data_IF_946663514501
#
_entry.id   IF_946663514501
#
_cell.length_a   1.000
_cell.length_b   1.000
_cell.length_c   1.000
_cell.angle_alpha   90.00
_cell.angle_beta   90.00
_cell.angle_gamma   90.00
#
_symmetry.space_group_name_H-M   'P 1'
#
loop_
_entity.id
_entity.type
_entity.pdbx_description
1 polymer ?
#
# COMPACT_ATOMS: atom_id res chain seq x y z
N UNK A 1 64.77 52.38 28.78
CA UNK A 1 64.13 51.28 28.36
C UNK A 1 62.85 51.70 27.18
N UNK A 2 63.15 52.27 26.38
CA UNK A 2 62.19 52.89 25.39
C UNK A 2 62.83 51.93 23.45
N UNK A 3 63.97 51.78 23.42
CA UNK A 3 64.58 52.09 22.14
C UNK A 3 64.29 50.24 21.69
N UNK A 4 64.18 49.31 22.93
CA UNK A 4 64.47 48.08 22.44
C UNK A 4 62.67 47.31 21.99
N UNK A 5 61.54 48.20 22.35
CA UNK A 5 60.61 48.34 22.32
C UNK A 5 59.75 48.58 20.55
N UNK A 6 60.88 49.64 20.31
CA UNK A 6 60.71 50.09 18.64
C UNK A 6 61.35 48.91 17.33
N UNK A 7 62.39 48.69 17.58
CA UNK A 7 62.98 47.55 17.22
C UNK A 7 62.43 46.60 17.02
N UNK A 8 61.90 45.87 17.56
CA UNK A 8 61.06 44.45 18.20
C UNK A 8 60.05 44.60 17.40
N UNK A 9 58.97 46.25 17.32
CA UNK A 9 57.64 46.15 16.35
C UNK A 9 57.87 46.48 15.29
N UNK A 10 59.16 46.77 14.80
CA UNK A 10 59.74 46.90 13.45
C UNK A 10 60.14 45.29 12.34
N UNK A 11 60.24 44.65 13.86
CA UNK A 11 60.93 43.42 13.01
C UNK A 11 59.85 42.20 12.84
N UNK A 12 58.57 42.76 13.54
CA UNK A 12 57.47 42.22 13.61
C UNK A 12 56.76 42.51 12.35
N UNK A 13 56.75 43.68 12.36
CA UNK A 13 56.02 43.79 10.76
C UNK A 13 56.65 43.78 9.97
N UNK A 14 58.13 43.70 9.25
CA UNK A 14 58.92 43.16 8.45
C UNK A 14 58.58 41.72 8.18
N UNK A 15 58.09 40.81 9.35
CA UNK A 15 57.63 39.68 9.04
C UNK A 15 56.70 39.20 8.72
N UNK A 16 55.98 39.87 8.99
CA UNK A 16 54.25 39.96 8.47
C UNK A 16 53.86 40.33 6.96
N UNK A 17 54.84 41.73 6.46
CA UNK A 17 54.82 42.20 5.11
C UNK A 17 55.54 41.19 4.57
N UNK A 18 56.75 40.31 4.83
CA UNK A 18 57.37 39.44 3.81
C UNK A 18 56.63 38.13 3.55
N UNK A 19 55.33 37.63 5.04
CA UNK A 19 54.57 36.80 4.65
C UNK A 19 53.09 36.90 3.90
N UNK A 20 52.88 38.26 4.24
CA UNK A 20 51.57 38.68 3.41
C UNK A 20 52.20 38.77 1.67
N UNK A 21 53.54 39.17 1.54
CA UNK A 21 54.16 39.02 0.02
C UNK A 21 54.38 37.89 -0.42
N UNK A 22 54.71 36.55 0.51
CA UNK A 22 55.13 35.52 -0.22
C UNK A 22 53.10 34.91 -0.27
N UNK A 23 52.34 35.27 0.42
CA UNK A 23 51.03 34.84 0.46
C UNK A 23 50.19 35.16 -1.29
N UNK A 24 50.67 36.60 -1.75
CA UNK A 24 49.96 37.25 -2.76
C UNK A 24 50.89 36.62 -3.81
N UNK A 25 52.57 35.96 -3.91
CA UNK A 25 52.94 35.56 -5.02
C UNK A 25 52.39 34.30 -5.16
N UNK A 26 51.99 33.69 -4.62
CA UNK A 26 51.62 31.80 -4.60
C UNK A 26 50.46 32.17 -4.86
N UNK A 27 49.37 33.56 -5.22
CA UNK A 27 47.66 33.20 -5.47
C UNK A 27 47.15 33.23 -6.47
N UNK A 28 47.42 32.14 -7.51
CA UNK A 28 46.91 31.85 -9.04
C UNK A 28 46.18 33.50 -9.42
N UNK A 29 46.31 34.37 -10.16
CA UNK A 29 45.44 35.36 -10.95
C UNK A 29 44.34 34.93 -10.75
N UNK A 30 43.46 35.59 -10.21
CA UNK A 30 41.76 35.24 -10.61
C UNK A 30 41.74 35.21 -11.56
N UNK A 31 42.01 35.46 -12.82
CA UNK A 31 41.57 35.46 -14.04
C UNK A 31 41.46 33.74 -14.43
N UNK A 32 42.53 33.17 -13.95
CA UNK A 32 43.09 32.01 -14.35
C UNK A 32 42.26 31.22 -13.51
N UNK A 33 41.66 31.25 -12.59
CA UNK A 33 40.51 30.39 -11.73
C UNK A 33 38.86 30.69 -12.40
N UNK A 34 38.77 32.16 -12.70
CA UNK A 34 37.39 32.25 -13.52
C UNK A 34 37.73 31.10 -14.75
N UNK A 35 39.08 31.67 -15.67
CA UNK A 35 38.68 30.62 -16.71
C UNK A 35 38.17 28.98 -16.39
N UNK A 36 38.87 28.40 -15.33
CA UNK A 36 38.69 27.03 -14.62
C UNK A 36 36.86 26.92 -14.42
N UNK A 37 36.88 27.55 -13.88
CA UNK A 37 35.31 27.40 -13.60
C UNK A 37 34.01 27.75 -15.06
N UNK A 38 34.67 29.09 -15.48
CA UNK A 38 33.91 28.50 -16.97
C UNK A 38 34.53 27.98 -17.89
N UNK A 39 35.42 26.97 -18.09
CA UNK A 39 35.99 25.75 -18.57
C UNK A 39 34.31 24.84 -17.87
N UNK A 40 35.16 24.41 -16.72
CA UNK A 40 34.07 23.11 -15.80
C UNK A 40 32.44 24.00 -16.10
N UNK A 41 32.02 25.00 -16.13
CA UNK A 41 30.44 25.15 -16.32
C UNK A 41 30.31 24.72 -17.50
N UNK A 42 30.82 24.86 -18.69
CA UNK A 42 30.63 24.56 -20.01
C UNK A 42 30.25 23.56 -20.52
N UNK A 43 31.27 22.76 -20.03
CA UNK A 43 31.60 21.58 -19.70
C UNK A 43 30.32 20.75 -19.07
N UNK A 44 29.83 21.23 -17.95
CA UNK A 44 28.63 20.67 -17.65
C UNK A 44 27.47 21.08 -18.08
N UNK A 45 27.69 22.10 -19.13
CA UNK A 45 26.44 22.46 -20.07
C UNK A 45 26.21 21.71 -21.08
N UNK A 46 27.10 20.92 -21.69
CA UNK A 46 27.44 19.97 -22.61
C UNK A 46 27.16 18.98 -21.95
N UNK A 47 27.61 18.27 -21.49
CA UNK A 47 26.89 16.65 -20.52
C UNK A 47 25.18 17.21 -20.44
N UNK A 48 24.82 18.42 -19.58
CA UNK A 48 23.65 18.30 -19.31
C UNK A 48 22.61 18.23 -20.92
N UNK A 49 23.17 18.70 -21.89
CA UNK A 49 22.55 18.59 -22.89
C UNK A 49 22.48 17.75 -23.58
N UNK A 50 23.34 16.61 -23.62
CA UNK A 50 23.31 15.59 -24.08
C UNK A 50 22.43 14.37 -23.43
N UNK A 51 22.57 14.98 -22.02
CA UNK A 51 21.22 13.96 -21.19
C UNK A 51 20.17 14.30 -21.74
N UNK A 52 19.69 15.56 -21.75
CA UNK A 52 18.77 15.96 -22.69
C UNK A 52 18.06 15.62 -23.37
N UNK A 53 19.15 15.46 -24.47
CA UNK A 53 18.87 14.77 -25.89
C UNK A 53 18.49 13.22 -26.11
N UNK A 54 19.37 12.41 -25.00
CA UNK A 54 19.20 10.97 -24.64
C UNK A 54 17.85 10.77 -24.18
N UNK A 55 17.20 11.41 -23.02
CA UNK A 55 15.50 11.36 -22.39
C UNK A 55 14.84 11.77 -23.32
N UNK A 56 14.75 12.73 -24.83
CA UNK A 56 14.11 12.93 -25.47
C UNK A 56 13.84 11.60 -26.32
N UNK A 57 14.78 11.17 -26.57
CA UNK A 57 14.97 9.87 -27.57
C UNK A 57 14.16 8.69 -26.70
N UNK A 58 14.45 8.26 -25.67
CA UNK A 58 13.77 7.63 -25.00
C UNK A 58 12.61 8.02 -25.01
N UNK A 59 11.74 9.16 -24.34
CA UNK A 59 10.51 9.35 -24.44
C UNK A 59 9.78 9.07 -25.25
N UNK A 60 10.48 9.15 -26.68
CA UNK A 60 9.82 9.49 -27.82
C UNK A 60 9.49 7.82 -28.96
N UNK A 61 10.71 6.67 -28.11
CA UNK A 61 10.66 5.48 -28.43
C UNK A 61 9.18 4.96 -27.03
N UNK A 62 9.20 5.29 -26.05
CA UNK A 62 8.52 4.80 -25.44
C UNK A 62 6.70 5.07 -25.89
N UNK A 63 6.91 6.67 -26.24
CA UNK A 63 5.34 6.95 -26.96
C UNK A 63 5.25 5.99 -28.09
N UNK A 64 6.50 5.77 -28.75
CA UNK A 64 6.09 5.11 -30.12
C UNK A 64 5.66 3.39 -29.31
N UNK A 65 6.32 2.69 -28.61
CA UNK A 65 5.70 1.40 -27.49
C UNK A 65 4.31 1.82 -27.02
N UNK A 66 3.95 2.76 -26.77
CA UNK A 66 2.87 2.75 -25.74
C UNK A 66 1.56 2.94 -26.90
N UNK A 67 1.68 3.17 -28.60
CA UNK A 67 1.73 3.53 -28.88
C UNK A 67 0.73 2.24 -29.86
N UNK A 68 2.30 1.36 -30.18
CA UNK A 68 2.26 -0.10 -30.41
C UNK A 68 0.97 -1.08 -29.92
N UNK A 69 1.14 -0.53 -28.34
CA UNK A 69 0.29 -1.74 -27.58
C UNK A 69 -1.18 -1.66 -27.73
N UNK A 70 -1.01 0.09 -27.63
CA UNK A 70 -2.86 0.73 -27.94
C UNK A 70 -3.02 -0.18 -29.07
N UNK A 71 -2.66 0.00 -30.39
CA UNK A 71 -3.16 -0.56 -31.52
C UNK A 71 -3.39 -2.23 -31.33
N UNK A 72 -2.64 -2.64 -30.66
CA UNK A 72 -2.98 -4.55 -30.57
C UNK A 72 -3.76 -4.43 -29.76
N UNK A 73 -4.36 -3.94 -28.44
CA UNK A 73 -5.36 -3.84 -27.63
C UNK A 73 -6.33 -3.88 -28.58
N UNK A 74 -6.37 -2.68 -29.57
CA UNK A 74 -7.77 -2.81 -30.22
C UNK A 74 -8.01 -3.16 -31.38
N UNK A 75 -7.14 -4.49 -31.78
CA UNK A 75 -6.93 -5.43 -32.82
C UNK A 75 -8.46 -5.64 -32.69
N UNK A 76 -9.26 -6.04 -33.38
CA UNK A 76 -11.34 -6.68 -33.75
C UNK A 76 -10.78 -8.29 -33.68
N UNK A 77 -9.71 -8.37 -33.84
CA UNK A 77 -9.32 -10.10 -32.98
C UNK A 77 -9.10 -9.92 -31.43
N UNK A 78 -8.46 -9.17 -31.12
CA UNK A 78 -8.65 -9.00 -29.53
C UNK A 78 -9.82 -8.28 -28.97
N UNK A 79 -10.16 -7.60 -29.10
CA UNK A 79 -11.61 -7.62 -28.85
C UNK A 79 -12.89 -8.64 -28.85
N UNK A 80 -12.69 -9.47 -30.26
CA UNK A 80 -13.73 -10.28 -30.17
C UNK A 80 -13.16 -11.45 -29.55
N UNK A 81 -11.71 -11.94 -29.37
CA UNK A 81 -11.39 -13.10 -28.62
C UNK A 81 -11.68 -12.80 -26.83
N UNK A 82 -11.78 -11.57 -26.28
CA UNK A 82 -12.05 -11.07 -25.37
C UNK A 82 -13.66 -11.35 -24.82
N UNK A 83 -14.38 -11.05 -26.24
CA UNK A 83 -15.93 -11.09 -26.07
C UNK A 83 -16.20 -12.37 -25.63
N UNK A 84 -15.53 -13.27 -26.69
CA UNK A 84 -15.82 -15.38 -26.46
C UNK A 84 -15.26 -15.64 -25.54
N UNK A 85 -14.28 -15.04 -25.15
CA UNK A 85 -14.17 -15.20 -23.64
C UNK A 85 -14.74 -15.00 -22.49
N UNK A 86 -15.59 -13.69 -22.64
CA UNK A 86 -16.49 -13.22 -21.50
C UNK A 86 -17.61 -14.21 -21.53
N UNK A 87 -18.41 -14.47 -22.66
CA UNK A 87 -19.20 -15.19 -22.99
C UNK A 87 -19.07 -16.47 -22.44
N UNK A 88 -17.84 -17.48 -22.83
CA UNK A 88 -17.83 -18.39 -21.97
C UNK A 88 -17.88 -18.84 -20.76
N UNK A 89 -16.97 -17.62 -19.84
CA UNK A 89 -17.57 -17.23 -18.41
C UNK A 89 -18.41 -17.29 -18.14
N UNK A 90 -19.07 -16.13 -18.86
CA UNK A 90 -20.40 -16.41 -18.37
C UNK A 90 -21.31 -17.74 -18.35
N UNK A 91 -21.29 -18.39 -19.72
CA UNK A 91 -22.42 -19.94 -19.88
C UNK A 91 -21.36 -20.67 -19.27
N UNK A 92 -20.25 -20.58 -18.56
CA UNK A 92 -19.47 -21.34 -17.31
C UNK A 92 -20.32 -20.97 -15.91
N UNK A 93 -20.24 -19.89 -15.10
CA UNK A 93 -20.99 -19.38 -14.32
C UNK A 93 -22.48 -19.97 -14.31
N UNK A 94 -23.16 -19.79 -15.64
CA UNK A 94 -24.45 -20.53 -15.37
C UNK A 94 -24.64 -21.69 -15.09
N UNK A 95 -23.69 -22.21 -16.29
CA UNK A 95 -23.51 -23.71 -15.54
C UNK A 95 -23.61 -24.22 -14.13
N UNK A 96 -22.43 -23.56 -13.75
CA UNK A 96 -22.63 -23.80 -12.54
C UNK A 96 -23.68 -23.15 -11.53
N UNK A 97 -24.31 -22.61 -11.33
CA UNK A 97 -25.02 -21.28 -10.56
C UNK A 97 -26.23 -22.55 -11.62
N UNK A 98 -26.84 -23.24 -12.61
CA UNK A 98 -27.76 -24.34 -12.49
C UNK A 98 -27.42 -26.11 -11.78
N UNK A 99 -26.62 -25.90 -12.07
CA UNK A 99 -25.57 -27.17 -11.03
C UNK A 99 -25.92 -27.38 -9.91
N UNK A 100 -25.63 -25.52 -8.86
CA UNK A 100 -25.48 -25.29 -7.67
C UNK A 100 -26.81 -24.82 -7.22
N UNK A 101 -27.76 -24.66 -8.14
CA UNK A 101 -29.21 -24.18 -7.87
C UNK A 101 -29.73 -25.24 -6.65
N UNK A 102 -29.82 -26.25 -6.97
CA UNK A 102 -30.14 -27.40 -6.20
C UNK A 102 -29.69 -27.51 -4.38
N UNK A 103 -28.13 -26.64 -4.43
CA UNK A 103 -27.62 -26.01 -3.27
C UNK A 103 -28.41 -25.28 -2.86
N UNK A 104 -29.36 -24.43 -3.39
CA UNK A 104 -29.73 -23.06 -2.69
C UNK A 104 -30.46 -23.19 -1.97
N UNK A 105 -30.78 -25.08 -1.40
CA UNK A 105 -32.35 -25.28 -0.53
C UNK A 105 -30.55 -25.12 1.02
N UNK A 106 -29.60 -25.67 0.85
CA UNK A 106 -28.44 -25.58 1.67
C UNK A 106 -27.83 -23.89 1.88
N UNK A 107 -27.98 -23.14 1.04
CA UNK A 107 -27.68 -21.60 1.37
C UNK A 107 -28.00 -20.94 3.05
N UNK A 108 -29.32 -21.54 2.97
CA UNK A 108 -29.93 -21.51 4.28
C UNK A 108 -29.39 -21.97 5.31
N UNK A 109 -28.56 -23.27 5.26
CA UNK A 109 -27.67 -23.77 6.16
C UNK A 109 -26.20 -23.26 6.52
N UNK A 110 -26.06 -22.76 5.27
CA UNK A 110 -24.72 -22.24 5.19
C UNK A 110 -24.26 -20.74 6.29
N UNK A 111 -25.61 -19.96 5.90
CA UNK A 111 -25.13 -18.31 7.04
C UNK A 111 -26.44 -19.01 8.64
N UNK A 112 -26.61 -19.97 8.51
CA UNK A 112 -27.14 -20.43 10.04
C UNK A 112 -26.32 -19.78 11.27
N UNK A 113 -27.25 -18.99 12.00
CA UNK A 113 -26.91 -18.20 12.78
C UNK A 113 -25.43 -17.28 12.71
N UNK A 114 -25.19 -16.74 11.57
CA UNK A 114 -24.49 -15.86 11.28
C UNK A 114 -25.04 -14.23 11.64
N UNK A 115 -24.46 -13.62 12.67
CA UNK A 115 -25.14 -12.43 12.72
C UNK A 115 -25.22 -11.19 11.96
N UNK A 116 -24.47 -11.55 10.78
CA UNK A 116 -24.91 -10.09 9.72
C UNK A 116 -26.38 -10.56 9.10
N UNK A 117 -26.88 -9.58 9.11
CA UNK A 117 -27.78 -9.87 7.94
C UNK A 117 -28.69 -8.87 6.89
N UNK A 118 -29.22 -8.80 5.98
CA UNK A 118 -29.59 -8.02 4.64
C UNK A 118 -30.00 -6.63 5.24
N UNK A 119 -30.69 -6.88 6.51
CA UNK A 119 -30.71 -5.36 7.60
C UNK A 119 -29.93 -4.12 7.71
N UNK A 120 -28.89 -5.67 8.63
CA UNK A 120 -28.37 -4.41 9.50
C UNK A 120 -27.19 -4.58 8.83
N UNK A 121 -26.40 -5.25 8.07
CA UNK A 121 -24.99 -5.32 7.71
C UNK A 121 -24.95 -6.41 6.30
N UNK A 122 -25.80 -5.46 4.80
CA UNK A 122 -26.01 -5.67 3.93
C UNK A 122 -24.35 -6.56 3.03
N UNK A 123 -23.64 -5.29 3.23
CA UNK A 123 -21.95 -5.76 2.53
C UNK A 123 -21.40 -6.00 3.50
N UNK A 124 -21.29 -6.51 4.79
CA UNK A 124 -20.55 -7.51 5.45
C UNK A 124 -21.40 -8.66 5.15
N UNK A 125 -22.40 -8.78 5.50
CA UNK A 125 -23.01 -10.21 4.93
C UNK A 125 -23.06 -11.00 3.63
N UNK A 126 -22.56 -9.53 2.48
CA UNK A 126 -22.01 -10.09 1.09
C UNK A 126 -20.68 -10.04 1.09
N UNK A 127 -19.66 -10.13 1.94
CA UNK A 127 -18.31 -10.05 2.10
C UNK A 127 -18.49 -11.73 2.93
N UNK A 128 -18.49 -12.07 4.23
CA UNK A 128 -18.80 -13.06 4.46
C UNK A 128 -19.33 -14.16 3.60
N UNK A 129 -20.37 -13.99 2.82
CA UNK A 129 -20.62 -15.15 1.73
C UNK A 129 -19.95 -15.42 0.68
N UNK A 130 -19.05 -14.43 0.40
CA UNK A 130 -17.69 -14.50 -0.41
C UNK A 130 -16.65 -15.79 0.05
N UNK A 131 -16.46 -15.96 1.40
CA UNK A 131 -15.57 -16.45 2.32
C UNK A 131 -15.88 -17.76 2.19
N UNK A 132 -17.25 -17.88 3.03
CA UNK A 132 -18.29 -18.98 3.34
C UNK A 132 -17.57 -19.94 1.80
N UNK A 133 -18.21 -19.65 0.72
CA UNK A 133 -18.16 -19.82 -1.34
C UNK A 133 -17.19 -20.33 -1.14
N UNK A 134 -16.01 -19.51 -0.79
CA UNK A 134 -15.00 -19.80 -1.65
C UNK A 134 -14.38 -21.12 -0.57
N UNK A 135 -14.33 -20.79 0.29
CA UNK A 135 -13.79 -22.49 1.01
C UNK A 135 -14.75 -23.33 1.30
N UNK A 136 -16.08 -22.80 1.03
CA UNK A 136 -16.93 -23.83 0.93
C UNK A 136 -17.44 -24.13 2.38
N UNK A 137 -17.36 -23.87 3.10
CA UNK A 137 -17.70 -24.12 4.52
C UNK A 137 -18.98 -23.30 5.37
N UNK A 138 -19.16 -23.73 6.02
CA UNK A 138 -20.50 -22.77 6.77
C UNK A 138 -20.35 -21.94 7.92
N UNK A 139 -21.00 -21.39 8.71
CA UNK A 139 -20.89 -20.54 9.14
C UNK A 139 -20.31 -21.22 10.95
N UNK A 140 -21.15 -22.24 10.76
CA UNK A 140 -21.11 -22.75 12.12
C UNK A 140 -19.12 -23.47 12.09
N UNK A 141 -18.74 -24.03 11.03
CA UNK A 141 -17.48 -24.57 10.54
C UNK A 141 -16.43 -23.36 11.19
N UNK A 142 -16.92 -22.45 9.91
CA UNK A 142 -15.93 -21.25 10.30
C UNK A 142 -15.80 -20.61 11.87
N UNK A 143 -16.52 -21.09 12.71
CA UNK A 143 -16.65 -19.90 13.75
C UNK A 143 -16.14 -21.37 15.05
N UNK A 144 -16.46 -23.01 14.49
CA UNK A 144 -16.04 -23.85 15.32
C UNK A 144 -14.74 -24.36 15.85
N UNK A 145 -14.56 -24.98 16.41
CA UNK A 145 -13.11 -25.67 17.38
C UNK A 145 -12.18 -26.31 15.70
N UNK A 146 -12.89 -26.91 14.20
CA UNK A 146 -12.72 -27.44 13.48
C UNK A 146 -11.13 -26.98 13.09
N UNK A 147 -10.51 -27.71 12.62
CA UNK A 147 -8.97 -27.45 12.64
C UNK A 147 -8.34 -28.23 11.15
N UNK A 148 -9.02 -28.29 9.93
CA UNK A 148 -9.17 -28.68 9.01
C UNK A 148 -8.40 -27.42 8.03
N UNK A 149 -7.30 -27.56 7.39
CA UNK A 149 -6.56 -26.90 6.89
C UNK A 149 -7.35 -25.28 6.10
N UNK A 150 -8.24 -25.80 5.28
CA UNK A 150 -9.22 -24.78 5.04
C UNK A 150 -10.29 -24.47 5.64
N UNK A 151 -10.29 -24.69 6.45
CA UNK A 151 -11.26 -23.76 7.37
C UNK A 151 -10.79 -22.92 8.42
N UNK A 152 -9.62 -23.01 8.75
CA UNK A 152 -8.23 -22.78 9.53
C UNK A 152 -8.17 -21.34 8.87
N UNK A 153 -7.66 -21.44 7.06
CA UNK A 153 -7.43 -20.48 6.56
C UNK A 153 -8.88 -19.46 6.10
N UNK A 154 -10.07 -20.07 6.21
CA UNK A 154 -11.05 -19.58 6.08
C UNK A 154 -11.31 -18.54 7.19
N UNK A 155 -11.19 -18.99 8.24
CA UNK A 155 -11.14 -18.45 9.53
C UNK A 155 -10.14 -17.50 9.72
N UNK A 156 -9.14 -17.13 9.11
CA UNK A 156 -8.09 -16.41 9.65
C UNK A 156 -8.34 -15.19 8.20
N UNK A 157 -9.31 -15.75 7.18
CA UNK A 157 -9.17 -14.63 6.14
C UNK A 157 -10.43 -13.65 7.20
N UNK A 158 -11.73 -14.42 7.48
CA UNK A 158 -12.38 -13.36 7.86
C UNK A 158 -12.05 -12.64 9.10
N UNK A 159 -10.74 -13.23 9.95
CA UNK A 159 -10.19 -12.38 10.76
C UNK A 159 -9.64 -11.20 10.63
N UNK A 160 -8.61 -11.62 9.37
CA UNK A 160 -8.25 -10.25 8.70
C UNK A 160 -9.27 -9.40 7.96
N UNK A 161 -10.14 -9.81 7.54
CA UNK A 161 -11.34 -9.10 6.84
C UNK A 161 -12.18 -7.68 7.92
N UNK A 162 -12.45 -8.76 9.31
CA UNK A 162 -12.80 -7.73 10.13
C UNK A 162 -12.42 -6.75 11.05
N UNK A 163 -10.69 -6.96 11.26
CA UNK A 163 -10.24 -6.46 11.28
C UNK A 163 -10.03 -4.71 11.03
N UNK A 164 -9.73 -4.99 9.11
CA UNK A 164 -9.57 -4.07 8.24
C UNK A 164 -10.47 -3.40 8.31
N UNK A 165 -11.91 -3.55 8.13
CA UNK A 165 -12.99 -3.40 8.33
C UNK A 165 -13.11 -2.50 9.60
N UNK A 166 -12.34 -2.73 10.45
CA UNK A 166 -12.25 -1.64 12.12
C UNK A 166 -12.66 -2.29 13.12
N UNK A 167 -13.15 -3.59 13.40
CA UNK A 167 -13.54 -4.42 14.40
C UNK A 167 -12.44 -4.60 15.41
N UNK A 168 -12.63 -4.53 16.88
CA UNK A 168 -11.52 -4.68 17.71
C UNK A 168 -11.29 -6.62 17.97
N UNK A 169 -10.42 -6.72 18.38
CA UNK A 169 -10.52 -8.13 18.43
C UNK A 169 -11.47 -8.31 19.81
N UNK A 170 -11.74 -7.75 20.45
CA UNK A 170 -12.77 -8.11 21.28
C UNK A 170 -14.26 -8.25 20.59
N UNK A 171 -14.45 -7.20 19.52
CA UNK A 171 -15.56 -7.65 18.65
C UNK A 171 -16.02 -8.66 17.81
N UNK A 172 -14.82 -8.77 17.55
CA UNK A 172 -14.68 -9.86 16.60
C UNK A 172 -14.76 -11.39 17.37
N UNK A 173 -13.97 -11.54 18.81
CA UNK A 173 -14.33 -12.51 19.42
C UNK A 173 -15.98 -12.61 19.75
N UNK A 174 -16.46 -11.92 20.15
CA UNK A 174 -18.23 -11.41 20.67
C UNK A 174 -18.84 -12.36 19.29
N UNK A 175 -18.50 -11.90 18.14
CA UNK A 175 -19.35 -11.69 16.75
C UNK A 175 -19.29 -13.68 16.08
N UNK A 176 -17.95 -14.28 16.83
CA UNK A 176 -17.93 -15.12 16.47
C UNK A 176 -17.82 -16.21 17.57
N UNK A 177 -18.82 -15.76 18.41
CA UNK A 177 -19.15 -16.51 19.94
C UNK A 177 -18.30 -17.26 20.73
N UNK A 178 -17.07 -16.72 21.06
CA UNK A 178 -15.70 -17.51 21.67
C UNK A 178 -15.92 -16.35 22.58
N UNK A 179 -15.33 -16.93 23.89
CA UNK A 179 -14.60 -16.23 24.94
C UNK A 179 -14.25 -15.17 25.09
N UNK A 180 -14.73 -13.66 25.63
CA UNK A 180 -14.19 -12.70 25.18
C UNK A 180 -12.70 -12.34 26.40
N UNK A 181 -12.34 -13.43 26.53
CA UNK A 181 -11.24 -13.23 27.79
C UNK A 181 -9.59 -14.11 26.75
N UNK A 182 -9.43 -15.01 26.00
CA UNK A 182 -8.52 -15.41 25.91
C UNK A 182 -8.34 -15.92 24.28
N UNK A 183 -9.85 -15.66 23.89
CA UNK A 183 -10.04 -15.96 22.42
C UNK A 183 -9.68 -14.05 21.47
N UNK A 184 -9.38 -13.24 21.77
CA UNK A 184 -9.29 -12.62 20.98
C UNK A 184 -7.35 -12.26 20.58
N UNK A 185 -6.88 -12.96 21.93
CA UNK A 185 -5.47 -13.31 21.51
C UNK A 185 -5.19 -14.28 20.32
N UNK A 186 -5.90 -15.57 20.63
CA UNK A 186 -5.53 -16.30 19.78
C UNK A 186 -6.28 -16.11 18.47
N UNK A 187 -7.38 -15.31 18.13
CA UNK A 187 -7.40 -14.71 16.68
C UNK A 187 -6.87 -14.14 16.26
N UNK A 188 -5.92 -13.52 17.07
CA UNK A 188 -5.05 -12.31 16.44
C UNK A 188 -4.32 -13.23 15.98
N UNK A 189 -3.36 -13.74 16.86
CA UNK A 189 -2.51 -15.01 16.24
C UNK A 189 -2.18 -15.51 15.36
N UNK A 190 -3.41 -15.94 15.21
CA UNK A 190 -4.36 -16.59 13.79
C UNK A 190 -3.78 -15.88 12.85
N UNK A 191 -4.87 -14.39 12.63
CA UNK A 191 -4.59 -13.45 11.47
C UNK A 191 -3.32 -13.46 11.19
N UNK A 192 -2.22 -12.87 12.22
CA UNK A 192 -1.06 -12.45 11.63
C UNK A 192 -0.83 -13.48 11.27
N UNK A 193 -0.31 -15.10 11.81
CA UNK A 193 0.37 -16.11 11.15
C UNK A 193 -0.19 -16.09 9.63
N UNK A 194 -1.10 -15.54 8.88
CA UNK A 194 -1.70 -16.02 7.91
C UNK A 194 -1.99 -14.69 7.41
N UNK A 195 -1.48 -13.56 7.55
CA UNK A 195 -2.07 -12.30 6.71
C UNK A 195 -1.32 -12.47 5.60
N UNK A 196 -0.42 -12.06 5.30
CA UNK A 196 0.12 -12.36 4.15
C UNK A 196 -0.44 -13.09 2.93
N UNK A 197 -0.79 -14.36 2.99
CA UNK A 197 -1.95 -15.00 2.70
C UNK A 197 -2.65 -15.08 2.16
N UNK A 198 -3.61 -14.25 3.30
CA UNK A 198 -5.00 -14.29 3.24
C UNK A 198 -5.17 -12.30 1.85
N UNK A 199 -4.25 -11.82 2.03
CA UNK A 199 -4.59 -9.91 1.79
C UNK A 199 -3.56 -10.83 -0.03
N UNK A 200 -2.58 -11.86 -0.16
CA UNK A 200 -2.81 -11.97 -1.76
C UNK A 200 -3.68 -12.71 -2.05
N UNK A 201 -4.73 -13.10 -1.38
CA UNK A 201 -6.07 -14.16 -2.42
C UNK A 201 -6.67 -13.10 -2.86
N UNK A 202 -7.18 -13.95 -4.29
CA UNK A 202 -8.63 -13.24 -5.13
C UNK A 202 -10.08 -13.37 -3.75
N UNK A 203 -10.04 -14.23 -2.91
CA UNK A 203 -10.89 -13.91 -1.98
C UNK A 203 -11.12 -13.02 -1.18
N UNK A 204 -10.11 -12.48 -0.41
CA UNK A 204 -9.84 -11.42 0.56
C UNK A 204 -10.26 -9.80 -0.06
N UNK A 205 -9.44 -9.77 -1.54
CA UNK A 205 -9.86 -8.78 -1.92
C UNK A 205 -11.08 -8.36 -2.34
N UNK A 206 -11.83 -9.75 -3.23
CA UNK A 206 -13.26 -9.32 -3.20
C UNK A 206 -13.80 -9.45 -1.95
N UNK A 207 -13.84 -9.74 -1.38
CA UNK A 207 -14.65 -9.83 -0.13
C UNK A 207 -14.37 -7.91 0.71
N UNK A 208 -13.32 -7.73 0.84
CA UNK A 208 -12.84 -6.16 0.94
C UNK A 208 -13.43 -5.10 -0.10
N UNK A 209 -13.60 -5.48 -0.98
CA UNK A 209 -14.60 -4.90 -2.19
C UNK A 209 -15.73 -4.60 -1.55
N UNK A 210 -16.14 -5.68 -1.51
CA UNK A 210 -18.20 -5.34 -0.76
C UNK A 210 -18.18 -4.55 0.44
N UNK A 211 -16.89 -4.30 0.82
CA UNK A 211 -17.21 -3.30 2.55
C UNK A 211 -17.10 -1.91 2.13
N UNK A 212 -15.74 -2.14 1.02
CA UNK A 212 -15.35 -0.54 1.09
C UNK A 212 -15.88 0.70 1.67
N UNK A 213 -17.27 0.67 0.88
CA UNK A 213 -18.05 2.24 0.72
C UNK A 213 -19.28 2.43 1.96
N UNK A 214 -19.34 1.28 2.47
CA UNK A 214 -20.85 1.52 3.32
C UNK A 214 -20.45 1.08 4.77
N UNK A 215 -18.98 0.86 5.53
CA UNK A 215 -19.03 -0.12 6.61
C UNK A 215 -19.43 0.82 7.56
N UNK A 216 -19.00 2.21 7.54
CA UNK A 216 -19.40 2.92 9.10
C UNK A 216 -20.82 3.03 9.58
N UNK A 217 -21.82 3.01 8.88
CA UNK A 217 -23.14 3.03 9.12
C UNK A 217 -23.28 1.72 9.76
N UNK A 218 -23.17 0.57 8.67
CA UNK A 218 -23.27 -0.91 9.56
C UNK A 218 -22.99 -1.23 10.68
N UNK A 219 -21.61 -0.90 11.03
CA UNK A 219 -20.54 -0.69 12.31
C UNK A 219 -21.80 0.00 13.54
N UNK A 220 -21.97 0.92 13.26
CA UNK A 220 -22.98 1.60 14.37
C UNK A 220 -24.17 0.78 14.83
N UNK A 221 -24.61 0.16 13.43
CA UNK A 221 -26.07 -0.61 13.86
C UNK A 221 -25.45 -1.85 14.77
N UNK A 222 -24.02 -2.28 14.29
CA UNK A 222 -24.23 -3.85 15.19
C UNK A 222 -23.68 -2.90 16.66
N UNK A 223 -23.67 -1.83 16.69
CA UNK A 223 -23.05 -1.56 17.98
C UNK A 223 -21.38 -1.70 18.37
N UNK A 224 -20.52 -1.77 17.39
CA UNK A 224 -19.33 -1.38 17.22
C UNK A 224 -18.85 -0.44 17.13
N UNK A 225 -17.76 0.32 17.60
CA UNK A 225 -16.95 1.87 17.44
C UNK A 225 -15.55 1.12 17.10
N UNK A 226 -15.48 2.18 15.91
CA UNK A 226 -14.39 2.14 15.23
C UNK A 226 -13.62 2.25 16.41
N UNK A 227 -12.00 1.37 16.41
CA UNK A 227 -10.36 1.88 16.87
C UNK A 227 -10.65 3.33 16.19
N UNK A 228 -10.75 4.25 16.68
CA UNK A 228 -9.44 5.58 16.25
C UNK A 228 -8.03 4.70 16.28
N UNK A 229 -7.66 4.84 15.16
CA UNK A 229 -6.28 4.93 15.51
C UNK A 229 -6.02 6.13 15.26
N UNK A 230 -5.61 6.38 16.97
CA UNK A 230 -5.21 7.92 16.85
C UNK A 230 -3.79 8.22 16.22
N UNK A 231 -3.78 9.02 15.26
CA UNK A 231 -2.53 9.71 14.73
C UNK A 231 -3.16 10.59 13.50
N UNK A 232 -3.85 11.65 14.55
CA UNK A 232 -3.86 13.19 13.77
C UNK A 232 -4.74 13.61 14.91
N UNK A 233 -4.44 14.42 16.02
CA UNK A 233 -4.91 15.99 16.41
C UNK A 233 -3.94 16.29 17.46
N UNK A 234 -2.83 15.96 17.75
CA UNK A 234 -1.81 16.95 18.48
C UNK A 234 -1.25 18.58 17.26
N UNK A 235 -1.72 19.12 16.99
CA UNK A 235 -1.45 20.17 16.75
C UNK A 235 -2.54 21.05 16.39
N UNK A 236 -2.03 22.26 16.72
CA UNK A 236 -3.12 23.45 16.64
C UNK A 236 -4.30 23.21 17.66
N UNK A 237 -3.98 23.77 19.33
CA UNK A 237 -4.04 25.24 19.23
C UNK A 237 -2.94 25.76 20.42
N UNK A 238 -2.17 26.57 19.88
CA UNK A 238 -1.63 27.59 20.37
C UNK A 238 -2.61 29.06 20.12
N UNK A 239 -3.31 29.12 21.94
CA UNK A 239 -3.26 31.04 21.95
C UNK A 239 -3.10 31.04 23.58
#
# INVERSE_FOLDING_TARGET
MQMTKITGGIEQQSAHYAAVRNRLRHTPPVKNRLKEVLAAAEQRAANLAAQADKLREERDRLRAEAKRIDRKAHSPYVIEAHRRQRVQVEKGRMKFLAKHKEEAKDFTNKLKYCPFTLEKSPSLLSAVTVILDTFRVTWLELVGSGRAPHVVTARATLYNLLSEVGFTWYGIAKITGHSTVSYPLAARNLAEKFKELCHNSYCFSNALTCVKDNVEAELAALGVRKHLTSSETEKTESK
#
